data_IF_573071080868
#
_entry.id   IF_573071080868
#
_cell.length_a   1.000
_cell.length_b   1.000
_cell.length_c   1.000
_cell.angle_alpha   90.00
_cell.angle_beta   90.00
_cell.angle_gamma   90.00
#
_symmetry.space_group_name_H-M   'P 1'
#
loop_
_entity.id
_entity.type
_entity.pdbx_description
1 polymer ?
#
# COMPACT_ATOMS: atom_id res chain seq x y z
N UNK A 1 21.66 10.51 -31.47
CA UNK A 1 21.09 11.23 -31.40
C UNK A 1 20.73 11.51 -29.79
N UNK A 2 21.17 13.05 -29.43
CA UNK A 2 21.18 13.45 -28.33
C UNK A 2 20.92 12.86 -26.44
N UNK A 3 22.08 12.32 -25.88
CA UNK A 3 22.01 12.34 -24.20
C UNK A 3 21.52 14.03 -23.98
N UNK A 4 20.37 14.39 -23.64
CA UNK A 4 20.30 15.47 -22.54
C UNK A 4 20.69 15.08 -21.55
N UNK A 5 21.80 15.90 -21.27
CA UNK A 5 22.51 16.30 -20.05
C UNK A 5 21.35 17.42 -19.68
N UNK A 6 20.54 17.04 -17.99
CA UNK A 6 19.74 18.28 -17.20
C UNK A 6 21.09 18.65 -16.33
N UNK A 7 21.57 19.73 -16.93
CA UNK A 7 22.12 20.46 -15.63
C UNK A 7 21.01 20.77 -14.06
N UNK A 8 21.36 20.29 -13.30
CA UNK A 8 20.46 20.66 -12.23
C UNK A 8 21.04 22.14 -11.82
N UNK A 9 20.21 23.05 -12.05
CA UNK A 9 20.53 24.48 -11.72
C UNK A 9 20.54 24.51 -10.23
N UNK A 10 22.56 24.56 -10.18
CA UNK A 10 22.39 25.34 -8.83
C UNK A 10 22.23 26.77 -8.41
N UNK A 11 20.84 26.86 -7.89
CA UNK A 11 20.65 27.71 -7.33
C UNK A 11 21.35 27.93 -5.84
N UNK A 12 22.53 28.88 -5.97
CA UNK A 12 23.24 29.53 -5.26
C UNK A 12 22.83 29.97 -4.05
N UNK A 13 21.48 30.10 -3.35
CA UNK A 13 21.85 30.90 -2.20
C UNK A 13 22.15 31.47 -1.76
N UNK A 14 22.86 32.63 -1.71
CA UNK A 14 23.56 33.53 -1.12
C UNK A 14 22.88 34.15 0.05
N UNK A 15 24.23 32.73 0.74
CA UNK A 15 24.34 34.04 2.52
C UNK A 15 24.78 34.95 2.43
N UNK A 16 23.50 35.67 2.56
CA UNK A 16 23.78 37.52 2.63
C UNK A 16 24.34 37.38 4.30
N UNK A 17 25.61 37.90 4.52
CA UNK A 17 26.51 38.31 5.86
C UNK A 17 27.30 38.87 5.41
N UNK A 18 27.42 39.90 6.54
CA UNK A 18 28.65 41.12 6.21
C UNK A 18 29.70 41.00 5.57
N UNK A 19 30.15 41.47 4.41
CA UNK A 19 31.77 41.52 4.02
C UNK A 19 32.23 42.66 5.14
N UNK A 20 33.02 42.23 5.69
CA UNK A 20 34.10 43.74 6.46
C UNK A 20 35.79 42.96 5.67
N UNK A 21 35.60 44.40 4.75
CA UNK A 21 37.06 44.07 3.93
C UNK A 21 37.60 45.31 4.85
N UNK A 22 38.96 45.05 5.31
CA UNK A 22 39.59 46.20 5.93
C UNK A 22 40.65 45.46 6.76
N UNK A 23 42.22 45.87 6.47
CA UNK A 23 43.26 45.73 7.66
C UNK A 23 43.36 46.41 8.94
N UNK A 24 44.00 45.84 9.98
CA UNK A 24 44.38 45.67 10.85
C UNK A 24 43.69 46.99 12.61
N UNK A 25 42.48 46.95 12.99
CA UNK A 25 42.36 47.02 14.37
C UNK A 25 41.76 45.69 15.32
N UNK A 26 42.63 45.88 16.96
CA UNK A 26 41.74 45.02 17.57
C UNK A 26 40.21 44.63 17.37
N UNK A 27 39.24 44.17 15.94
CA UNK A 27 38.20 44.00 15.68
C UNK A 27 37.65 43.15 16.94
N UNK A 28 37.29 43.31 17.94
CA UNK A 28 35.86 42.08 18.53
C UNK A 28 35.73 41.52 16.88
N UNK A 29 35.78 40.18 16.94
CA UNK A 29 35.71 39.70 15.52
C UNK A 29 33.88 39.98 15.78
N UNK A 30 33.07 40.47 14.99
CA UNK A 30 31.95 40.69 15.34
C UNK A 30 31.28 39.05 14.71
N UNK A 31 30.32 38.95 15.76
CA UNK A 31 29.65 37.86 15.52
C UNK A 31 28.90 37.18 14.51
N UNK A 32 29.34 35.82 14.11
CA UNK A 32 29.22 35.53 12.27
C UNK A 32 29.69 34.58 11.69
N UNK A 33 29.18 34.66 10.40
CA UNK A 33 29.41 33.85 9.29
C UNK A 33 31.21 34.16 9.01
N UNK A 34 31.99 33.08 9.07
CA UNK A 34 33.34 33.54 8.26
C UNK A 34 33.73 32.16 7.39
N UNK A 35 34.58 32.59 6.27
CA UNK A 35 34.89 31.79 5.40
C UNK A 35 35.88 31.67 5.33
N UNK A 36 36.67 30.77 4.96
CA UNK A 36 38.09 30.33 4.69
C UNK A 36 38.08 29.00 4.60
N UNK A 37 39.12 28.41 3.40
CA UNK A 37 39.36 27.62 2.17
C UNK A 37 38.30 26.68 1.74
N UNK A 38 37.41 27.37 1.67
CA UNK A 38 35.64 26.95 1.01
C UNK A 38 35.30 26.22 2.59
N UNK A 39 35.52 26.56 3.41
CA UNK A 39 34.70 26.40 5.04
C UNK A 39 34.10 27.19 5.16
N UNK A 40 33.20 26.84 6.27
CA UNK A 40 31.95 28.01 6.78
C UNK A 40 32.46 27.74 8.22
N UNK A 41 32.22 28.64 9.06
CA UNK A 41 32.75 28.63 10.37
C UNK A 41 31.62 29.49 10.69
N UNK A 42 31.44 29.43 12.05
CA UNK A 42 30.33 30.83 12.74
C UNK A 42 31.30 31.20 13.79
N UNK A 43 31.66 32.38 14.12
CA UNK A 43 32.56 33.20 15.62
C UNK A 43 31.18 33.54 16.59
N UNK A 44 31.37 32.86 17.94
CA UNK A 44 30.53 33.79 18.76
C UNK A 44 31.56 33.94 19.83
N UNK A 45 31.41 35.05 20.31
CA UNK A 45 31.85 35.88 21.54
C UNK A 45 33.17 35.48 21.31
N UNK A 46 34.21 35.93 19.78
CA UNK A 46 35.45 35.52 19.34
C UNK A 46 35.89 34.44 19.36
N UNK A 47 34.80 33.25 19.69
CA UNK A 47 35.32 32.11 19.80
C UNK A 47 34.63 31.29 18.19
N UNK A 48 35.21 29.92 18.08
CA UNK A 48 34.28 29.52 16.53
C UNK A 48 33.74 28.20 17.29
N UNK A 49 32.47 28.64 17.27
CA UNK A 49 30.99 28.17 17.33
C UNK A 49 31.36 26.33 16.92
N UNK A 50 30.73 25.70 17.90
CA UNK A 50 30.74 24.14 17.41
C UNK A 50 29.59 23.20 17.80
N UNK A 51 29.25 22.71 17.35
CA UNK A 51 27.63 21.60 17.37
C UNK A 51 26.96 22.28 16.85
N UNK A 52 25.76 22.47 17.51
CA UNK A 52 24.37 22.86 16.98
C UNK A 52 24.25 24.57 17.35
N UNK A 53 23.78 25.19 15.67
CA UNK A 53 23.82 26.36 15.94
C UNK A 53 22.13 26.75 14.97
N UNK A 54 21.54 27.62 15.92
CA UNK A 54 20.17 28.26 15.51
C UNK A 54 20.32 29.45 14.88
N UNK A 55 20.12 29.43 13.87
CA UNK A 55 19.72 31.23 13.53
C UNK A 55 18.19 31.20 12.99
N UNK A 56 18.14 32.42 12.49
CA UNK A 56 16.99 32.83 12.24
C UNK A 56 16.47 32.28 10.80
N UNK A 57 17.47 31.73 10.17
CA UNK A 57 16.94 30.91 8.48
C UNK A 57 16.97 29.77 8.85
N UNK A 58 17.28 29.17 10.74
CA UNK A 58 16.87 27.70 10.68
C UNK A 58 18.49 26.94 11.29
N UNK A 59 18.40 25.84 11.66
CA UNK A 59 19.42 25.06 12.03
C UNK A 59 20.68 24.30 11.16
N UNK A 60 22.41 24.87 12.14
CA UNK A 60 23.05 24.23 11.18
C UNK A 60 23.61 23.15 11.81
N UNK A 61 24.72 22.65 12.02
CA UNK A 61 25.68 21.81 12.80
C UNK A 61 26.84 22.06 11.90
N UNK A 62 27.56 22.54 13.27
CA UNK A 62 29.20 23.05 12.80
C UNK A 62 30.11 21.50 13.08
N UNK A 63 31.13 21.34 13.13
CA UNK A 63 31.75 20.37 13.30
C UNK A 63 32.56 20.29 14.69
N UNK A 64 32.22 19.35 15.48
CA UNK A 64 32.87 19.71 17.16
C UNK A 64 34.20 20.00 16.79
N UNK A 65 35.26 18.88 16.36
CA UNK A 65 36.45 19.45 15.99
C UNK A 65 37.13 20.47 15.57
N UNK A 66 36.46 21.14 14.13
CA UNK A 66 36.89 21.78 13.36
C UNK A 66 35.84 23.21 13.67
N UNK A 67 34.76 23.01 14.13
CA UNK A 67 34.18 24.30 14.11
C UNK A 67 33.23 24.48 12.20
N UNK A 68 33.60 23.65 11.95
CA UNK A 68 33.78 23.37 10.29
C UNK A 68 31.80 23.56 9.95
N UNK A 69 30.67 23.97 9.15
CA UNK A 69 30.36 23.72 9.07
C UNK A 69 29.56 22.88 8.00
N UNK A 70 28.34 21.93 8.84
CA UNK A 70 28.39 20.51 7.92
C UNK A 70 27.44 20.68 6.79
N UNK A 71 27.75 19.83 5.74
CA UNK A 71 26.80 19.82 4.68
C UNK A 71 26.13 18.32 4.49
N UNK A 72 25.12 17.83 4.14
CA UNK A 72 24.99 16.38 3.42
C UNK A 72 24.67 15.67 4.88
N UNK A 73 24.66 14.70 4.25
CA UNK A 73 24.07 13.47 5.59
C UNK A 73 25.17 13.33 6.73
N UNK A 74 24.82 13.38 8.27
CA UNK A 74 25.34 13.55 9.42
C UNK A 74 24.64 12.61 10.41
N UNK A 75 25.28 11.94 10.82
CA UNK A 75 25.21 11.10 12.32
C UNK A 75 25.24 11.57 13.37
N UNK A 76 24.33 12.20 14.40
CA UNK A 76 24.33 13.03 15.38
C UNK A 76 23.80 12.50 16.89
N UNK A 77 24.35 11.88 17.45
CA UNK A 77 23.99 11.35 19.16
C UNK A 77 22.66 10.20 18.37
N UNK A 78 23.57 9.35 17.56
CA UNK A 78 22.68 7.95 16.83
C UNK A 78 21.74 8.40 15.81
N UNK A 79 21.30 9.81 15.66
CA UNK A 79 20.44 9.60 14.45
C UNK A 79 20.34 10.51 13.56
N UNK A 80 19.96 10.31 12.21
CA UNK A 80 20.44 10.96 11.03
C UNK A 80 19.70 12.50 10.70
N UNK A 81 20.68 13.14 10.37
CA UNK A 81 19.93 14.39 9.02
C UNK A 81 20.58 14.69 8.46
N UNK A 82 19.81 15.02 7.37
CA UNK A 82 20.55 16.04 6.18
C UNK A 82 20.75 17.49 6.64
N UNK A 83 21.98 18.09 5.94
CA UNK A 83 22.23 19.20 5.95
C UNK A 83 22.41 19.84 4.24
N UNK A 84 21.32 20.68 4.01
CA UNK A 84 21.15 21.18 2.12
C UNK A 84 22.52 21.72 2.18
N UNK A 85 23.56 21.77 0.64
CA UNK A 85 24.59 22.82 0.53
C UNK A 85 24.55 24.28 1.24
N UNK A 86 23.62 24.97 1.85
CA UNK A 86 24.13 25.59 2.44
C UNK A 86 23.97 25.59 3.55
N UNK A 87 23.94 24.18 4.36
CA UNK A 87 24.69 24.05 5.69
C UNK A 87 23.11 24.24 6.66
N UNK A 88 22.29 24.47 5.90
CA UNK A 88 20.83 24.63 6.89
C UNK A 88 20.09 22.77 6.48
N UNK A 89 19.50 23.19 8.17
CA UNK A 89 19.18 21.37 8.09
C UNK A 89 17.67 21.09 7.53
N UNK A 90 17.78 20.33 6.76
CA UNK A 90 16.71 19.97 6.08
C UNK A 90 15.49 19.46 6.91
N UNK A 91 14.10 19.84 6.61
CA UNK A 91 12.90 18.97 6.93
C UNK A 91 11.92 18.66 5.62
N UNK A 92 11.18 17.57 6.07
CA UNK A 92 10.44 17.23 4.77
C UNK A 92 11.30 16.47 3.76
N UNK A 93 10.90 16.42 3.29
CA UNK A 93 11.35 15.41 1.53
C UNK A 93 12.43 15.73 0.91
N UNK A 94 13.51 15.31 0.86
CA UNK A 94 15.10 15.67 0.58
C UNK A 94 15.20 14.65 -0.67
N UNK A 95 15.99 14.76 -1.62
CA UNK A 95 16.11 14.00 -2.96
C UNK A 95 17.88 14.81 -3.06
N UNK A 96 18.98 14.04 -2.43
CA UNK A 96 20.02 14.89 -2.79
C UNK A 96 20.79 13.85 -3.84
N UNK A 97 20.20 13.10 -4.27
CA UNK A 97 20.87 12.16 -5.47
C UNK A 97 19.04 11.71 -6.42
N UNK A 98 19.36 12.09 -7.88
CA UNK A 98 18.08 11.70 -8.21
C UNK A 98 17.24 10.47 -8.30
N UNK A 99 15.93 10.70 -7.83
CA UNK A 99 15.55 9.51 -7.67
C UNK A 99 15.91 8.57 -6.19
N UNK A 100 16.33 8.78 -5.39
CA UNK A 100 16.76 8.98 -4.10
C UNK A 100 16.02 9.69 -3.09
N UNK A 101 14.81 9.31 -2.84
CA UNK A 101 14.02 10.64 -2.07
C UNK A 101 14.11 9.99 -0.27
N UNK A 102 14.44 10.81 0.68
CA UNK A 102 14.40 10.79 2.17
C UNK A 102 12.91 11.41 3.11
N UNK A 103 12.88 11.51 4.16
CA UNK A 103 12.33 12.29 4.79
C UNK A 103 12.52 12.74 5.58
N UNK A 104 12.86 14.12 6.49
CA UNK A 104 13.26 14.58 7.73
C UNK A 104 11.62 15.16 8.43
N UNK A 105 11.95 14.49 9.98
CA UNK A 105 10.94 15.12 10.66
C UNK A 105 11.24 16.51 10.74
N UNK A 106 10.48 17.17 11.76
CA UNK A 106 10.53 18.54 12.05
C UNK A 106 11.82 18.93 12.58
N UNK A 107 11.84 17.69 14.01
CA UNK A 107 13.18 18.03 13.99
C UNK A 107 14.70 17.83 13.41
N UNK A 108 14.96 17.62 12.13
CA UNK A 108 15.49 17.57 11.40
C UNK A 108 15.87 15.70 11.62
N UNK A 109 15.30 15.02 12.05
CA UNK A 109 16.03 13.09 11.89
C UNK A 109 15.54 12.37 10.79
N UNK A 110 15.99 12.04 10.19
CA UNK A 110 15.87 11.44 8.94
C UNK A 110 14.44 10.05 9.44
N UNK A 111 13.80 9.49 8.80
CA UNK A 111 12.72 8.42 8.88
C UNK A 111 13.63 7.21 8.22
N UNK A 112 12.91 6.22 8.94
CA UNK A 112 13.08 4.70 8.81
C UNK A 112 11.91 3.75 9.20
N UNK A 113 11.44 3.24 8.18
CA UNK A 113 10.46 2.56 8.21
C UNK A 113 9.23 3.08 8.09
N UNK A 114 7.74 2.97 8.87
CA UNK A 114 6.74 3.53 8.13
C UNK A 114 6.72 4.94 8.36
N UNK A 115 6.08 5.84 7.31
CA UNK A 115 6.00 7.09 7.58
C UNK A 115 4.11 7.61 7.34
N UNK A 116 3.93 8.17 7.86
CA UNK A 116 2.81 8.92 7.72
C UNK A 116 2.47 10.37 6.90
N UNK A 117 1.73 10.83 6.24
CA UNK A 117 1.67 12.14 6.17
C UNK A 117 0.15 12.65 5.54
N UNK A 118 -0.08 12.98 5.77
CA UNK A 118 -1.78 13.48 5.93
C UNK A 118 -2.34 12.36 6.40
N UNK A 119 -3.23 11.79 5.21
CA UNK A 119 -3.50 10.14 5.15
C UNK A 119 -3.07 9.26 4.25
N UNK A 120 -1.83 9.70 3.61
CA UNK A 120 -1.36 8.71 2.97
C UNK A 120 -0.25 7.99 3.71
N UNK A 121 0.31 6.81 3.32
CA UNK A 121 1.43 5.91 3.62
C UNK A 121 2.28 6.13 3.08
N UNK A 122 3.47 5.59 3.39
CA UNK A 122 4.80 5.56 3.07
C UNK A 122 6.09 4.72 3.46
N UNK A 123 6.80 4.13 2.87
CA UNK A 123 7.81 3.26 3.81
C UNK A 123 9.42 3.63 3.19
N UNK A 124 10.14 4.12 4.42
CA UNK A 124 11.21 4.18 4.22
C UNK A 124 12.41 3.59 4.71
N UNK A 125 12.88 2.96 3.88
CA UNK A 125 13.71 1.70 3.65
C UNK A 125 14.99 2.03 5.25
N UNK A 126 15.73 0.71 5.24
CA UNK A 126 16.39 1.21 6.13
C UNK A 126 17.70 1.77 6.35
N UNK A 127 18.29 2.11 5.23
CA UNK A 127 19.03 3.35 4.69
C UNK A 127 18.43 4.69 4.53
N UNK A 128 16.52 5.15 4.76
CA UNK A 128 16.31 6.01 4.45
C UNK A 128 15.77 5.94 3.27
N UNK A 129 16.48 5.59 2.43
CA UNK A 129 15.29 5.78 1.04
C UNK A 129 13.71 5.32 0.76
N UNK A 130 13.02 6.12 0.19
CA UNK A 130 11.50 5.71 0.14
C UNK A 130 11.31 4.56 -0.83
N UNK A 131 10.38 3.52 -0.36
CA UNK A 131 10.35 2.57 -0.92
C UNK A 131 9.25 2.85 -2.42
N UNK A 132 9.02 2.10 -3.15
CA UNK A 132 8.23 1.65 -4.50
C UNK A 132 8.24 0.63 -4.97
N UNK A 133 6.85 0.15 -5.60
CA UNK A 133 6.99 -0.83 -5.66
C UNK A 133 5.90 -2.14 -4.90
N UNK A 134 6.65 -3.06 -5.37
CA UNK A 134 6.27 -4.63 -4.32
C UNK A 134 6.52 -4.37 -2.84
N UNK A 135 6.53 -4.71 -2.36
CA UNK A 135 6.87 -4.82 -1.07
C UNK A 135 6.36 -6.33 0.12
N UNK A 136 7.44 -7.43 0.56
CA UNK A 136 6.73 -8.24 1.37
C UNK A 136 7.34 -7.27 2.65
N UNK A 137 6.22 -7.69 3.65
CA UNK A 137 6.68 -6.98 5.36
C UNK A 137 5.59 -7.79 6.28
N UNK A 138 6.50 -8.72 6.77
CA UNK A 138 5.70 -9.32 7.96
C UNK A 138 4.45 -10.34 7.48
N UNK A 139 4.86 -11.17 6.54
CA UNK A 139 4.57 -12.29 5.66
C UNK A 139 3.14 -11.25 4.72
N UNK A 140 3.13 -10.30 4.67
CA UNK A 140 2.05 -9.43 3.64
C UNK A 140 2.91 -8.59 2.76
N UNK A 141 2.28 -8.75 1.44
CA UNK A 141 2.32 -7.62 0.52
C UNK A 141 1.92 -6.30 0.56
N UNK A 142 2.66 -5.19 0.08
CA UNK A 142 1.99 -4.34 -0.54
C UNK A 142 2.49 -3.34 -1.20
N UNK A 143 1.98 -2.50 -1.98
CA UNK A 143 2.22 -2.15 -3.01
C UNK A 143 2.84 -0.27 -2.80
N UNK A 144 3.67 0.02 -2.80
CA UNK A 144 4.06 1.64 -3.00
C UNK A 144 3.71 2.22 -4.46
N UNK A 145 3.15 2.99 -4.65
CA UNK A 145 2.86 3.67 -6.46
C UNK A 145 4.30 4.52 -6.33
N UNK A 146 4.34 4.85 -7.76
CA UNK A 146 5.73 5.57 -8.04
C UNK A 146 6.31 7.18 -7.60
N UNK A 147 4.96 7.42 -6.73
CA UNK A 147 5.35 8.78 -5.68
C UNK A 147 5.58 8.31 -4.41
N UNK A 148 5.69 7.14 -4.45
CA UNK A 148 5.62 6.30 -2.66
C UNK A 148 4.37 5.80 -1.78
N UNK A 149 3.41 6.62 -2.22
CA UNK A 149 2.17 6.47 -1.68
C UNK A 149 1.79 4.48 -1.75
N UNK A 150 1.32 4.12 -0.43
CA UNK A 150 1.20 2.89 0.03
C UNK A 150 -0.30 3.02 -0.72
N UNK A 151 -1.06 1.93 -1.75
CA UNK A 151 -2.36 1.41 -1.79
C UNK A 151 -2.78 0.89 -0.39
N UNK A 152 -3.97 1.98 -0.42
CA UNK A 152 -4.77 1.43 0.64
C UNK A 152 -6.22 1.21 1.03
N UNK A 153 -7.17 -0.13 1.26
CA UNK A 153 -8.22 0.00 0.67
C UNK A 153 -8.93 0.15 -0.84
N UNK A 154 -8.56 -0.53 -1.75
CA UNK A 154 -8.84 -0.11 -3.02
C UNK A 154 -8.16 -1.29 -3.91
N UNK A 155 -8.60 -1.25 -4.88
CA UNK A 155 -8.36 -1.59 -6.35
C UNK A 155 -7.15 -0.89 -6.59
N UNK A 156 -5.91 -1.76 -7.33
CA UNK A 156 -5.48 -1.18 -8.01
C UNK A 156 -4.81 -2.02 -9.44
N UNK A 157 -4.59 -1.27 -10.55
CA UNK A 157 -4.03 -1.88 -11.59
C UNK A 157 -2.08 -2.14 -12.21
N UNK A 158 -1.99 -3.14 -11.27
CA UNK A 158 -0.48 -3.42 -11.48
C UNK A 158 -0.01 -3.83 -13.25
N UNK A 159 0.15 -3.30 -13.70
CA UNK A 159 0.76 -3.71 -15.27
C UNK A 159 -0.85 -4.08 -16.04
N UNK A 160 -0.68 -5.48 -16.15
CA UNK A 160 -2.49 -6.06 -16.96
C UNK A 160 -3.04 -6.65 -15.85
N UNK A 161 -2.96 -6.28 -14.74
CA UNK A 161 -3.57 -7.65 -13.23
C UNK A 161 -4.12 -6.53 -12.61
N UNK A 162 -5.17 -6.74 -11.71
CA UNK A 162 -6.02 -5.68 -10.94
C UNK A 162 -6.08 -6.82 -9.47
N UNK A 163 -5.26 -6.19 -8.63
CA UNK A 163 -5.17 -6.62 -6.99
C UNK A 163 -6.03 -5.44 -6.54
N UNK A 164 -6.41 -6.33 -5.25
CA UNK A 164 -7.20 -5.42 -3.84
C UNK A 164 -6.31 -5.50 -2.67
N UNK A 165 -6.43 -4.03 -2.40
CA UNK A 165 -5.61 -4.13 -0.51
C UNK A 165 -6.76 -4.28 0.26
N UNK A 166 -6.22 -4.13 1.32
CA UNK A 166 -6.95 -3.90 2.44
C UNK A 166 -7.37 -2.46 2.97
N UNK A 167 -8.02 -2.28 4.37
CA UNK A 167 -8.07 -0.77 4.65
C UNK A 167 -6.49 -0.99 6.04
N UNK A 168 -5.62 -2.10 6.01
CA UNK A 168 -4.57 -2.09 6.53
C UNK A 168 -3.40 -2.31 5.46
N UNK A 169 -3.87 -1.99 4.49
CA UNK A 169 -2.97 -1.49 2.98
C UNK A 169 -2.09 -3.35 2.60
N UNK A 170 -2.57 -4.03 3.60
CA UNK A 170 -2.09 -5.51 2.76
C UNK A 170 -2.45 -5.59 1.66
N UNK A 171 -2.15 -6.39 0.47
CA UNK A 171 -2.88 -7.03 -0.58
C UNK A 171 -3.80 -8.39 -0.02
N UNK A 172 -4.96 -8.30 -0.53
CA UNK A 172 -5.91 -9.49 -0.50
C UNK A 172 -5.63 -10.63 -1.18
N UNK A 173 -5.85 -11.59 -0.91
CA UNK A 173 -6.09 -13.12 -1.50
C UNK A 173 -7.23 -13.78 -1.08
N UNK A 174 -7.54 -14.68 -1.93
CA UNK A 174 -9.04 -15.55 -1.68
C UNK A 174 -10.29 -14.68 -1.94
N UNK A 175 -11.53 -15.43 -1.16
CA UNK A 175 -12.66 -14.58 -1.28
C UNK A 175 -12.93 -12.76 -1.01
N UNK A 176 -13.05 -12.07 -1.60
CA UNK A 176 -13.32 -10.92 -1.37
C UNK A 176 -14.70 -10.11 -1.37
N UNK A 177 -15.13 -9.53 -0.66
CA UNK A 177 -16.62 -8.79 -0.90
C UNK A 177 -16.46 -7.64 -1.11
N UNK A 178 -16.68 -6.50 -1.89
CA UNK A 178 -16.75 -5.16 -2.03
C UNK A 178 -17.82 -4.70 -2.64
N UNK A 179 -18.52 -3.83 -1.34
CA UNK A 179 -20.14 -3.41 -1.61
C UNK A 179 -21.14 -4.90 -1.54
N UNK A 180 -21.72 -5.45 -2.65
CA UNK A 180 -22.56 -6.20 -2.79
C UNK A 180 -22.12 -7.20 -3.28
N UNK A 181 -20.92 -7.28 -4.07
CA UNK A 181 -19.92 -7.92 -5.25
C UNK A 181 -19.14 -8.66 -4.49
N UNK A 182 -18.88 -10.14 -5.21
CA UNK A 182 -18.02 -10.84 -4.50
C UNK A 182 -16.58 -11.14 -5.74
N UNK A 183 -15.49 -10.97 -5.45
CA UNK A 183 -14.33 -11.00 -6.32
C UNK A 183 -13.23 -12.54 -5.92
N UNK A 184 -12.73 -12.81 -6.29
CA UNK A 184 -11.50 -13.88 -5.94
C UNK A 184 -10.07 -13.30 -6.60
N UNK A 185 -9.27 -13.52 -5.44
CA UNK A 185 -7.57 -13.03 -5.78
C UNK A 185 -7.37 -14.32 -5.44
N UNK A 186 -5.96 -14.44 -6.73
CA UNK A 186 -5.53 -15.68 -6.53
C UNK A 186 -4.75 -15.81 -5.56
N UNK A 187 -3.38 -16.29 -5.15
CA UNK A 187 -2.52 -16.41 -4.17
C UNK A 187 -1.72 -15.75 -4.30
N UNK A 188 -1.08 -15.52 -5.84
CA UNK A 188 -0.32 -14.03 -6.11
C UNK A 188 -0.76 -12.59 -6.16
N UNK A 189 -2.51 -12.87 -5.36
CA UNK A 189 -3.28 -11.53 -5.52
C UNK A 189 -3.95 -11.12 -6.42
N UNK A 190 -3.43 -11.70 -8.00
CA UNK A 190 -3.94 -11.16 -8.93
C UNK A 190 -5.90 -11.83 -9.15
N UNK A 191 -6.88 -10.59 -9.63
CA UNK A 191 -7.82 -10.69 -9.54
C UNK A 191 -8.44 -11.91 -10.79
N UNK A 192 -8.85 -12.70 -10.28
CA UNK A 192 -9.48 -13.93 -11.42
C UNK A 192 -10.48 -13.27 -11.67
N UNK A 193 -10.61 -13.81 -13.11
CA UNK A 193 -11.60 -13.43 -14.26
C UNK A 193 -11.96 -15.29 -14.49
N UNK A 194 -12.85 -15.42 -15.19
CA UNK A 194 -13.48 -16.85 -15.80
C UNK A 194 -13.50 -17.96 -14.41
N UNK A 195 -13.32 -18.90 -14.76
CA UNK A 195 -13.53 -20.54 -14.00
C UNK A 195 -12.93 -20.17 -12.77
N UNK A 196 -13.46 -20.79 -11.53
CA UNK A 196 -12.97 -21.05 -10.42
C UNK A 196 -13.63 -22.19 -10.00
N UNK A 197 -12.74 -22.87 -9.38
CA UNK A 197 -13.28 -24.34 -8.68
C UNK A 197 -12.81 -24.61 -7.77
N UNK A 198 -13.78 -24.58 -6.18
CA UNK A 198 -13.07 -24.56 -4.83
C UNK A 198 -12.55 -26.43 -4.71
N UNK A 199 -12.44 -26.60 -3.22
CA UNK A 199 -11.98 -27.47 -2.51
C UNK A 199 -13.05 -28.54 -2.11
N UNK A 200 -14.45 -28.39 -2.58
CA UNK A 200 -15.51 -29.07 -2.45
C UNK A 200 -16.45 -28.97 -3.73
N UNK A 201 -15.76 -28.66 -4.59
CA UNK A 201 -16.26 -29.15 -6.23
C UNK A 201 -17.31 -28.25 -6.90
N UNK A 202 -17.70 -27.32 -5.98
CA UNK A 202 -18.05 -26.01 -6.51
C UNK A 202 -17.76 -25.29 -7.97
N UNK A 203 -18.39 -24.71 -8.62
CA UNK A 203 -17.65 -24.06 -9.59
C UNK A 203 -18.18 -22.47 -9.73
N UNK A 204 -17.63 -21.23 -9.78
CA UNK A 204 -17.98 -20.46 -10.16
C UNK A 204 -17.46 -19.86 -11.04
N UNK A 205 -18.17 -18.87 -11.41
CA UNK A 205 -17.99 -17.88 -12.60
C UNK A 205 -17.54 -16.63 -11.95
N UNK A 206 -16.40 -16.24 -12.57
CA UNK A 206 -15.76 -14.54 -12.24
C UNK A 206 -16.29 -13.77 -13.57
N UNK A 207 -16.85 -12.58 -13.60
CA UNK A 207 -17.08 -12.06 -15.16
C UNK A 207 -15.76 -11.69 -15.80
N UNK A 208 -15.82 -11.77 -17.20
CA UNK A 208 -14.25 -11.39 -17.73
C UNK A 208 -14.38 -10.33 -17.92
N UNK A 209 -15.04 -9.19 -17.64
CA UNK A 209 -15.04 -7.83 -17.90
C UNK A 209 -14.46 -6.94 -16.56
N UNK A 210 -15.16 -7.72 -15.57
CA UNK A 210 -15.15 -6.35 -13.81
C UNK A 210 -15.10 -7.51 -12.85
N UNK A 211 -14.57 -9.09 -12.69
CA UNK A 211 -14.17 -10.03 -11.91
C UNK A 211 -15.31 -10.82 -11.14
N UNK A 212 -16.56 -10.03 -11.12
CA UNK A 212 -17.69 -10.23 -10.14
C UNK A 212 -18.03 -11.01 -10.26
N UNK A 213 -18.08 -12.22 -9.27
CA UNK A 213 -18.41 -13.29 -9.07
C UNK A 213 -20.69 -13.44 -10.01
N UNK A 214 -20.70 -13.99 -10.67
CA UNK A 214 -22.35 -14.58 -11.59
C UNK A 214 -22.48 -14.93 -10.51
N UNK A 215 -24.45 -15.18 -10.47
CA UNK A 215 -25.19 -15.38 -10.06
C UNK A 215 -26.72 -15.19 -10.90
N UNK A 216 -27.27 -16.15 -10.90
CA UNK A 216 -28.62 -16.34 -11.48
C UNK A 216 -27.86 -17.33 -13.42
N UNK A 217 -28.58 -16.92 -13.86
CA UNK A 217 -28.49 -16.73 -15.63
C UNK A 217 -27.35 -16.23 -15.69
N UNK A 218 -26.26 -16.95 -16.43
CA UNK A 218 -25.56 -16.20 -17.40
C UNK A 218 -25.14 -17.19 -18.62
N UNK A 219 -24.95 -16.23 -19.92
CA UNK A 219 -24.42 -17.27 -21.15
C UNK A 219 -22.59 -16.79 -20.93
N UNK A 220 -22.02 -18.19 -21.33
CA UNK A 220 -20.68 -18.36 -21.43
C UNK A 220 -20.54 -19.27 -22.50
N UNK A 221 -19.69 -18.93 -23.92
CA UNK A 221 -19.23 -19.36 -24.86
C UNK A 221 -20.73 -20.00 -25.21
N UNK A 222 -21.63 -19.28 -25.97
CA UNK A 222 -22.91 -19.12 -26.46
C UNK A 222 -23.44 -20.21 -25.71
N UNK A 223 -23.48 -20.50 -24.61
CA UNK A 223 -24.04 -21.93 -23.65
C UNK A 223 -24.48 -21.04 -22.41
N UNK A 224 -25.73 -21.62 -22.23
CA UNK A 224 -26.42 -20.90 -21.11
C UNK A 224 -26.07 -21.56 -18.94
N UNK A 225 -25.74 -21.45 -18.23
CA UNK A 225 -25.47 -21.69 -17.18
C UNK A 225 -26.27 -21.18 -15.95
N UNK A 226 -26.50 -21.75 -15.09
CA UNK A 226 -27.20 -21.22 -13.72
C UNK A 226 -26.67 -21.24 -12.95
N UNK A 227 -26.19 -20.20 -12.01
CA UNK A 227 -25.48 -19.85 -10.54
C UNK A 227 -26.47 -19.76 -9.56
N UNK A 228 -26.48 -20.49 -8.11
CA UNK A 228 -27.21 -19.97 -7.35
C UNK A 228 -27.01 -18.69 -6.53
N UNK A 229 -27.82 -18.39 -5.69
CA UNK A 229 -27.34 -16.75 -4.45
C UNK A 229 -26.00 -16.79 -4.03
N UNK A 230 -25.32 -18.07 -3.75
CA UNK A 230 -24.18 -18.33 -3.41
C UNK A 230 -22.81 -18.20 -4.58
N UNK A 231 -23.58 -18.07 -6.07
CA UNK A 231 -22.60 -18.56 -6.53
C UNK A 231 -22.03 -20.05 -7.47
N UNK A 232 -22.64 -20.71 -6.91
CA UNK A 232 -22.12 -21.60 -7.08
C UNK A 232 -23.31 -22.33 -8.44
N UNK A 233 -22.47 -22.90 -9.53
CA UNK A 233 -22.72 -23.33 -10.56
C UNK A 233 -23.67 -24.49 -10.35
N UNK A 234 -25.14 -24.62 -11.11
CA UNK A 234 -26.13 -25.44 -10.52
C UNK A 234 -25.88 -26.98 -11.99
N UNK A 235 -26.18 -27.70 -11.35
CA UNK A 235 -26.39 -28.50 -12.48
C UNK A 235 -27.34 -29.74 -12.26
N UNK A 236 -28.44 -30.57 -12.88
CA UNK A 236 -29.24 -31.12 -13.17
C UNK A 236 -30.64 -30.32 -13.36
N UNK A 237 -31.51 -31.08 -13.10
CA UNK A 237 -32.98 -30.12 -13.01
C UNK A 237 -33.06 -29.27 -11.89
N UNK A 238 -33.25 -27.78 -12.08
CA UNK A 238 -33.92 -26.88 -11.50
C UNK A 238 -35.16 -26.50 -11.82
N UNK A 239 -35.67 -25.78 -11.15
CA UNK A 239 -37.32 -25.39 -11.26
C UNK A 239 -37.25 -24.28 -10.76
N UNK A 240 -37.78 -22.40 -11.39
CA UNK A 240 -37.84 -21.68 -11.15
C UNK A 240 -38.95 -20.81 -11.66
N UNK A 241 -39.62 -20.37 -10.67
CA UNK A 241 -41.04 -19.87 -10.50
C UNK A 241 -42.21 -20.53 -11.69
N UNK A 242 -41.95 -21.67 -11.62
CA UNK A 242 -42.77 -22.67 -12.05
C UNK A 242 -42.50 -23.54 -12.83
N UNK A 243 -41.10 -23.01 -14.03
CA UNK A 243 -40.55 -23.67 -14.81
C UNK A 243 -39.37 -24.35 -14.73
N UNK A 244 -39.57 -25.58 -14.93
CA UNK A 244 -38.54 -26.50 -15.40
C UNK A 244 -37.13 -26.42 -16.42
N UNK A 245 -35.86 -26.34 -15.96
CA UNK A 245 -34.59 -26.19 -17.31
C UNK A 245 -33.32 -27.56 -16.36
N UNK A 246 -33.13 -27.57 -17.40
CA UNK A 246 -32.08 -29.26 -17.35
C UNK A 246 -31.05 -28.78 -17.49
N UNK A 247 -29.86 -28.16 -16.48
CA UNK A 247 -28.02 -27.92 -16.85
C UNK A 247 -27.30 -29.55 -16.78
N UNK A 248 -26.95 -29.23 -18.13
CA UNK A 248 -26.49 -31.12 -18.29
C UNK A 248 -25.53 -31.68 -17.42
N UNK A 249 -25.72 -32.13 -16.25
CA UNK A 249 -24.26 -32.84 -15.91
C UNK A 249 -23.20 -33.49 -16.49
N UNK A 250 -23.44 -34.07 -17.44
CA UNK A 250 -22.56 -34.63 -18.41
C UNK A 250 -22.07 -33.65 -19.69
N UNK A 251 -22.78 -32.56 -19.65
CA UNK A 251 -22.08 -31.52 -20.54
C UNK A 251 -21.67 -30.00 -19.70
N UNK A 252 -20.73 -30.21 -18.73
CA UNK A 252 -20.41 -29.04 -17.77
C UNK A 252 -21.31 -28.09 -17.08
N UNK A 253 -23.02 -29.01 -17.17
CA UNK A 253 -23.68 -28.02 -16.73
C UNK A 253 -24.44 -27.12 -17.54
N UNK A 254 -23.57 -27.62 -18.48
CA UNK A 254 -24.60 -26.57 -20.00
C UNK A 254 -26.13 -26.71 -20.21
N UNK A 255 -26.58 -25.78 -20.31
CA UNK A 255 -28.85 -25.38 -20.38
C UNK A 255 -28.78 -25.88 -21.41
N UNK A 256 -29.97 -27.43 -22.03
CA UNK A 256 -30.45 -27.87 -22.75
C UNK A 256 -31.34 -26.81 -23.16
N UNK A 257 -31.72 -26.68 -24.58
CA UNK A 257 -32.51 -25.55 -25.36
C UNK A 257 -32.65 -25.94 -26.55
N UNK A 258 -34.03 -25.13 -26.81
CA UNK A 258 -34.50 -25.65 -28.17
C UNK A 258 -34.90 -27.04 -28.88
N UNK A 259 -34.61 -28.06 -28.31
CA UNK A 259 -34.19 -29.59 -28.60
C UNK A 259 -35.11 -30.55 -27.78
N UNK A 260 -34.95 -31.86 -28.15
CA UNK A 260 -35.46 -32.73 -27.16
C UNK A 260 -34.02 -33.38 -26.80
N UNK A 261 -33.90 -33.78 -25.61
CA UNK A 261 -33.41 -34.87 -24.78
C UNK A 261 -33.77 -36.06 -24.29
N UNK A 262 -32.96 -36.89 -23.93
CA UNK A 262 -32.87 -38.40 -23.31
C UNK A 262 -32.79 -38.11 -21.86
N UNK A 263 -33.46 -37.82 -20.57
CA UNK A 263 -32.73 -37.46 -19.31
C UNK A 263 -33.33 -39.20 -18.25
N UNK A 264 -32.39 -39.81 -17.97
CA UNK A 264 -32.91 -40.94 -17.05
C UNK A 264 -34.27 -41.81 -18.00
N UNK A 265 -33.84 -41.78 -19.05
CA UNK A 265 -34.70 -42.54 -19.74
C UNK A 265 -36.48 -42.01 -20.38
N UNK A 266 -36.53 -40.87 -19.65
CA UNK A 266 -37.19 -40.57 -19.91
C UNK A 266 -37.24 -39.02 -21.06
N UNK A 267 -37.86 -39.02 -22.51
CA UNK A 267 -37.98 -38.06 -23.30
C UNK A 267 -38.31 -36.87 -22.98
N UNK A 268 -37.92 -36.07 -23.00
CA UNK A 268 -37.97 -34.34 -22.53
C UNK A 268 -38.28 -33.06 -23.86
N UNK A 269 -38.99 -32.26 -24.23
CA UNK A 269 -39.12 -31.58 -25.07
C UNK A 269 -38.47 -29.76 -24.14
N UNK A 270 -37.42 -29.27 -24.91
CA UNK A 270 -36.76 -27.89 -23.89
C UNK A 270 -37.32 -26.94 -25.16
N UNK A 271 -37.77 -25.52 -24.95
CA UNK A 271 -38.36 -24.47 -25.86
C UNK A 271 -36.84 -23.95 -25.60
N UNK A 272 -36.94 -22.60 -27.06
CA UNK A 272 -35.60 -22.08 -27.40
C UNK A 272 -35.26 -21.07 -26.28
N UNK A 273 -35.86 -21.20 -25.04
CA UNK A 273 -35.42 -20.43 -23.85
C UNK A 273 -35.28 -21.33 -22.65
N UNK A 274 -34.71 -23.09 -23.11
CA UNK A 274 -35.04 -24.01 -22.10
C UNK A 274 -36.03 -24.71 -21.56
N UNK A 275 -36.53 -24.06 -21.07
CA UNK A 275 -38.09 -24.61 -20.49
C UNK A 275 -38.97 -25.21 -21.19
N UNK A 276 -38.52 -26.76 -20.15
CA UNK A 276 -39.59 -28.10 -20.39
C UNK A 276 -40.66 -27.99 -20.33
N UNK A 277 -41.24 -28.24 -21.32
CA UNK A 277 -42.91 -28.20 -21.84
C UNK A 277 -43.27 -29.51 -21.49
N UNK A 278 -42.77 -30.32 -20.97
CA UNK A 278 -43.14 -31.96 -20.69
C UNK A 278 -43.29 -32.36 -19.60
N UNK A 279 -42.54 -31.45 -18.17
CA UNK A 279 -42.10 -31.85 -17.09
C UNK A 279 -42.99 -32.65 -15.97
N UNK A 280 -43.37 -33.72 -16.80
CA UNK A 280 -44.48 -34.37 -15.65
C UNK A 280 -43.54 -35.51 -15.00
N UNK A 281 -43.46 -35.21 -13.47
CA UNK A 281 -42.79 -36.15 -12.84
C UNK A 281 -41.58 -35.52 -12.67
N UNK A 282 -40.91 -34.68 -13.09
CA UNK A 282 -39.71 -34.50 -12.72
C UNK A 282 -39.28 -33.69 -11.36
N UNK A 283 -38.16 -34.89 -10.35
CA UNK A 283 -38.07 -33.63 -9.58
C UNK A 283 -36.86 -32.83 -9.46
N UNK A 284 -36.93 -31.53 -8.96
CA UNK A 284 -35.89 -30.32 -9.18
C UNK A 284 -35.54 -30.03 -7.94
N UNK A 285 -34.37 -29.31 -8.07
CA UNK A 285 -33.78 -28.30 -7.47
C UNK A 285 -34.18 -26.93 -7.23
N UNK A 286 -34.85 -26.53 -6.07
CA UNK A 286 -35.22 -24.70 -6.37
C UNK A 286 -33.43 -23.80 -5.81
N UNK A 287 -32.81 -23.55 -6.73
CA UNK A 287 -31.54 -22.41 -6.21
C UNK A 287 -32.09 -21.45 -5.49
N UNK A 288 -31.19 -21.21 -4.31
CA UNK A 288 -32.24 -19.96 -3.32
C UNK A 288 -31.82 -18.69 -3.82
N UNK A 289 -32.86 -17.98 -3.50
CA UNK A 289 -32.98 -16.40 -4.06
C UNK A 289 -32.38 -15.47 -2.76
N UNK A 290 -31.95 -14.30 -4.05
CA UNK A 290 -31.27 -13.31 -3.41
C UNK A 290 -31.77 -12.39 -2.14
N UNK A 291 -31.68 -12.45 -0.66
CA UNK A 291 -32.05 -11.52 -0.13
C UNK A 291 -30.61 -11.20 0.52
N UNK A 292 -30.26 -9.58 -0.33
CA UNK A 292 -29.15 -9.17 0.08
C UNK A 292 -29.78 -7.65 1.10
N UNK A 293 -29.95 -7.78 1.67
CA UNK A 293 -30.28 -6.19 2.80
C UNK A 293 -28.81 -6.29 3.84
N UNK A 294 -28.57 -4.82 3.47
CA UNK A 294 -27.29 -4.04 4.52
C UNK A 294 -26.24 -4.82 4.89
N UNK A 295 -25.04 -4.52 3.78
CA UNK A 295 -24.65 -3.23 5.05
C UNK A 295 -23.39 -3.01 4.49
N UNK A 296 -22.85 -1.61 4.11
CA UNK A 296 -21.37 -1.27 3.52
C UNK A 296 -20.14 -1.40 4.84
N UNK A 297 -19.66 -2.54 4.30
CA UNK A 297 -18.36 -2.57 4.75
C UNK A 297 -17.12 -2.96 3.85
N UNK A 298 -16.30 -2.13 3.67
CA UNK A 298 -15.00 -2.43 2.22
C UNK A 298 -14.28 -3.49 2.98
N UNK A 299 -13.68 -4.85 2.13
CA UNK A 299 -12.82 -5.25 1.96
C UNK A 299 -12.48 -6.49 3.14
N UNK A 300 -13.27 -7.41 3.35
CA UNK A 300 -13.31 -8.58 4.51
C UNK A 300 -13.16 -9.83 3.28
N UNK A 301 -12.11 -10.30 4.03
CA UNK A 301 -12.01 -12.13 3.63
C UNK A 301 -13.21 -12.87 4.13
N UNK A 302 -14.17 -13.31 3.00
CA UNK A 302 -15.29 -13.97 3.49
C UNK A 302 -15.85 -14.00 2.06
N UNK A 303 -15.95 -15.62 1.91
CA UNK A 303 -16.68 -16.47 0.66
C UNK A 303 -18.41 -16.26 0.89
N UNK A 304 -18.82 -16.27 -0.23
CA UNK A 304 -20.13 -16.57 -0.35
C UNK A 304 -20.77 -17.42 0.06
N UNK A 305 -21.90 -17.39 0.65
CA UNK A 305 -22.42 -18.68 1.64
C UNK A 305 -21.89 -18.97 3.03
N UNK A 306 -20.84 -18.47 3.55
CA UNK A 306 -20.53 -18.69 4.96
C UNK A 306 -20.98 -17.72 6.03
N UNK A 307 -21.43 -18.91 7.23
CA UNK A 307 -22.23 -18.25 8.31
C UNK A 307 -21.10 -17.57 9.13
N UNK A 308 -21.08 -16.43 9.17
CA UNK A 308 -19.89 -15.54 9.83
C UNK A 308 -20.17 -15.41 11.36
N UNK A 309 -19.45 -16.81 11.67
CA UNK A 309 -19.15 -17.09 13.02
C UNK A 309 -18.15 -16.06 13.16
N UNK A 310 -18.75 -14.50 13.81
CA UNK A 310 -17.80 -13.64 14.91
C UNK A 310 -16.86 -14.36 15.83
N UNK A 311 -15.69 -14.83 15.80
CA UNK A 311 -14.74 -15.26 16.49
C UNK A 311 -13.41 -15.40 16.02
N UNK A 312 -12.77 -14.20 15.91
CA UNK A 312 -11.10 -13.79 15.25
C UNK A 312 -10.31 -14.56 15.47
N UNK A 313 -10.40 -14.94 14.27
CA UNK A 313 -9.10 -16.11 13.97
C UNK A 313 -8.23 -15.82 12.63
N UNK A 314 -6.87 -14.88 13.51
CA UNK A 314 -5.99 -14.31 12.77
C UNK A 314 -5.44 -15.34 11.46
N UNK A 315 -4.81 -15.35 10.51
CA UNK A 315 -3.73 -15.85 9.80
C UNK A 315 -3.51 -17.29 9.63
N UNK A 316 -3.63 -17.43 8.03
CA UNK A 316 -3.19 -18.66 7.52
C UNK A 316 -1.62 -17.56 6.82
N UNK A 317 -0.94 -17.61 7.34
CA UNK A 317 0.93 -16.85 6.82
C UNK A 317 1.44 -18.61 7.07
N UNK A 318 2.71 -18.42 6.22
CA UNK A 318 3.85 -19.81 6.51
C UNK A 318 5.29 -19.22 7.33
N UNK A 319 4.69 -19.93 8.56
CA UNK A 319 5.85 -20.17 9.75
C UNK A 319 6.98 -19.22 9.78
N UNK A 320 7.05 -18.63 10.93
CA UNK A 320 8.44 -17.68 11.00
C UNK A 320 9.13 -18.71 12.20
N UNK A 321 10.84 -18.51 12.18
CA UNK A 321 11.25 -18.99 13.80
C UNK A 321 11.83 -18.02 14.04
N UNK A 322 11.93 -17.54 15.14
CA UNK A 322 11.99 -15.82 15.74
C UNK A 322 13.70 -17.00 17.02
N UNK A 323 14.53 -16.31 17.01
CA UNK A 323 15.59 -16.15 17.51
C UNK A 323 16.00 -14.70 18.37
N UNK A 324 15.54 -14.30 19.88
CA UNK A 324 16.30 -13.27 20.55
C UNK A 324 17.52 -13.20 20.80
N UNK A 325 17.92 -11.95 21.58
CA UNK A 325 19.17 -11.41 21.98
C UNK A 325 18.75 -10.26 22.61
N UNK A 326 19.34 -9.98 24.02
CA UNK A 326 18.95 -8.95 24.86
C UNK A 326 20.08 -8.33 25.30
N UNK A 327 20.24 -7.05 25.40
CA UNK A 327 21.05 -6.23 26.15
C UNK A 327 22.35 -5.76 25.70
N UNK A 328 22.96 -4.95 26.23
CA UNK A 328 22.76 -4.24 27.79
C UNK A 328 22.96 -2.42 27.60
N UNK A 329 22.58 -1.79 28.58
CA UNK A 329 22.71 -0.44 28.61
C UNK A 329 24.49 -0.01 29.13
N UNK A 330 24.43 1.48 28.78
CA UNK A 330 24.96 2.25 29.72
C UNK A 330 25.67 3.52 28.51
N UNK A 331 25.48 4.70 29.47
CA UNK A 331 26.86 5.50 30.17
C UNK A 331 26.81 7.17 29.82
N UNK A 332 26.71 7.90 30.70
CA UNK A 332 26.27 9.70 30.57
C UNK A 332 27.56 10.00 30.47
N UNK A 333 27.21 11.15 30.02
CA UNK A 333 27.71 12.65 29.50
C UNK A 333 27.46 13.78 29.17
N UNK A 334 27.29 14.69 30.22
CA UNK A 334 27.46 16.47 29.81
C UNK A 334 28.12 16.64 28.81
N UNK A 335 27.02 17.07 27.15
CA UNK A 335 27.38 17.92 26.83
C UNK A 335 26.33 18.39 26.28
N UNK A 336 26.05 20.68 26.50
CA UNK A 336 25.20 20.66 26.11
C UNK A 336 23.98 20.84 24.69
N UNK A 337 23.28 19.97 25.17
CA UNK A 337 22.34 19.88 23.77
C UNK A 337 21.16 20.53 23.37
N UNK A 338 21.34 21.40 23.05
CA UNK A 338 20.31 22.52 22.36
C UNK A 338 19.84 21.63 21.13
N UNK A 339 19.62 20.40 21.43
CA UNK A 339 18.54 19.95 20.26
C UNK A 339 17.76 20.20 19.64
N UNK A 340 17.25 20.50 18.20
CA UNK A 340 15.70 20.64 17.84
C UNK A 340 14.54 20.20 18.73
N UNK A 341 13.57 20.71 19.30
CA UNK A 341 12.90 20.27 20.15
C UNK A 341 11.43 21.30 19.03
N UNK A 342 10.38 20.22 18.76
CA UNK A 342 9.48 20.75 17.58
C UNK A 342 8.05 21.46 18.70
N UNK A 343 8.04 22.64 18.57
CA UNK A 343 6.84 23.09 19.33
C UNK A 343 5.37 22.68 18.49
N UNK A 344 4.44 21.70 18.70
CA UNK A 344 3.14 21.78 18.41
C UNK A 344 2.55 22.87 17.88
N UNK A 345 1.70 21.91 16.46
CA UNK A 345 0.05 23.43 16.42
C UNK A 345 -0.30 22.07 15.72
N UNK A 346 -1.66 22.63 16.09
CA UNK A 346 -2.70 21.51 15.55
C UNK A 346 -3.02 21.34 13.91
N UNK A 347 -1.81 20.53 12.84
CA UNK A 347 -2.08 20.44 12.02
C UNK A 347 -2.09 18.69 11.77
N UNK A 348 -2.19 17.92 11.41
CA UNK A 348 -1.48 16.46 11.35
C UNK A 348 -0.17 16.27 10.73
N UNK A 349 0.95 16.09 11.92
CA UNK A 349 2.34 15.97 11.81
C UNK A 349 2.51 14.48 11.55
N UNK A 350 3.36 15.11 10.14
CA UNK A 350 4.25 13.59 9.68
C UNK A 350 5.16 13.12 11.00
N UNK A 351 5.27 11.17 10.34
CA UNK A 351 5.45 11.10 11.84
C UNK A 351 5.37 9.13 11.59
N UNK A 352 6.57 8.86 12.48
CA UNK A 352 6.91 7.52 12.45
C UNK A 352 5.31 7.06 12.78
N UNK A 353 4.85 5.58 12.10
CA UNK A 353 3.64 4.46 12.28
C UNK A 353 4.40 3.33 12.32
N UNK A 354 3.35 2.11 12.82
CA UNK A 354 3.59 0.66 12.24
C UNK A 354 2.70 0.69 11.13
N UNK A 355 2.26 1.63 10.48
CA UNK A 355 1.50 1.04 9.09
C UNK A 355 0.58 1.44 8.98
N UNK A 356 -0.60 1.41 7.92
CA UNK A 356 -2.12 1.82 7.34
C UNK A 356 -2.60 0.05 8.66
N UNK A 357 -3.42 1.03 9.64
CA UNK A 357 -4.50 -0.40 10.44
C UNK A 357 -5.66 0.32 10.22
#
# INVERSE_FOLDING_TARGET
MGRKRYWAAITAAGMIGAMALGNAFTSYAADGWTKSNDHWTYIYNGQVHTGWLQTSEGWYYMDLSTGQMTTGFKQIDGKWYFFKPSGLMATGWVNPEDGKWYYMLDDGTMVTGWLKIGDDYYFMRGNGTMGTGWREMDGAWYFFQSNGKCVVNSWAQIKDNWYLFGTDGKMMTGWAKVDKDYFYLNTDGRMLIGWLSDSDGNKYYMDMSNGKMSTGWKQIDSSWYYFNSNGHMMTGWIQLDGKYYYLNPANEGKMIAGTSATINGTQYNFDSSGVCQNAGGVSAQTPGTVDNSNNSNSGVNGGPGASNNSSGISNNGPGGTSSGSSGPTSGNSSNTSNSPSGSSSNSLEAGRTDGPG
#
